data_IF_559088628340
#
_entry.id   IF_559088628340
#
_cell.length_a   1.000
_cell.length_b   1.000
_cell.length_c   1.000
_cell.angle_alpha   90.00
_cell.angle_beta   90.00
_cell.angle_gamma   90.00
#
_symmetry.space_group_name_H-M   'P 1'
#
loop_
_entity.id
_entity.type
_entity.pdbx_description
1 polymer ?
#
# COMPACT_ATOMS: atom_id res chain seq x y z
N UNK A 1 -9.65 -9.58 -17.34
CA UNK A 1 -11.46 -9.96 -16.69
C UNK A 1 -11.30 -9.65 -15.42
N UNK A 2 -11.90 -8.94 -14.45
CA UNK A 2 -11.79 -8.83 -12.94
C UNK A 2 -13.42 -9.91 -12.61
N UNK A 3 -13.19 -10.57 -11.49
CA UNK A 3 -14.92 -10.70 -11.20
C UNK A 3 -14.68 -10.38 -10.06
N UNK A 4 -15.61 -10.44 -9.33
CA UNK A 4 -16.11 -10.20 -7.60
C UNK A 4 -16.79 -11.64 -7.17
N UNK A 5 -16.40 -12.21 -5.76
CA UNK A 5 -17.20 -12.93 -5.16
C UNK A 5 -17.46 -12.34 -3.92
N UNK A 6 -18.70 -12.63 -3.22
CA UNK A 6 -19.16 -12.74 -1.94
C UNK A 6 -19.70 -13.61 -1.39
N UNK A 7 -18.92 -14.28 -0.40
CA UNK A 7 -19.19 -15.76 0.21
C UNK A 7 -20.15 -15.57 1.39
N UNK A 8 -21.11 -16.42 1.59
CA UNK A 8 -21.73 -16.38 3.13
C UNK A 8 -20.78 -16.94 3.91
N UNK A 9 -20.94 -15.82 5.25
CA UNK A 9 -20.06 -15.98 6.56
C UNK A 9 -18.97 -15.56 6.57
N UNK A 10 -18.50 -14.85 5.23
CA UNK A 10 -16.82 -14.11 5.57
C UNK A 10 -17.58 -12.61 5.13
N UNK A 11 -16.78 -12.21 5.68
CA UNK A 11 -16.38 -10.58 6.00
C UNK A 11 -15.09 -10.22 4.89
N UNK A 12 -15.38 -10.70 3.68
CA UNK A 12 -14.44 -10.50 2.53
C UNK A 12 -14.90 -10.45 1.22
N UNK A 13 -14.51 -9.60 0.52
CA UNK A 13 -14.78 -9.76 -0.51
C UNK A 13 -13.53 -9.75 -1.62
N UNK A 14 -13.94 -11.05 -2.33
CA UNK A 14 -12.77 -11.69 -3.21
C UNK A 14 -12.33 -11.37 -4.71
N UNK A 15 -11.54 -10.86 -5.32
CA UNK A 15 -11.14 -10.54 -6.64
C UNK A 15 -10.24 -11.21 -7.34
N UNK A 16 -10.37 -12.01 -8.05
CA UNK A 16 -10.56 -12.88 -9.22
C UNK A 16 -10.00 -11.71 -10.66
N UNK A 17 -8.70 -11.65 -11.12
CA UNK A 17 -8.55 -11.02 -12.33
C UNK A 17 -7.98 -12.77 -13.30
N UNK A 18 -7.90 -12.04 -14.49
CA UNK A 18 -7.10 -13.46 -15.76
C UNK A 18 -6.93 -11.84 -16.63
N UNK A 19 -6.24 -12.08 -17.18
CA UNK A 19 -4.99 -10.96 -18.19
C UNK A 19 -4.83 -12.09 -19.75
N UNK A 20 -5.21 -11.76 -20.31
CA UNK A 20 -4.97 -12.54 -21.66
C UNK A 20 -4.46 -11.34 -23.11
N UNK A 21 -3.41 -12.17 -23.27
CA UNK A 21 -2.55 -11.24 -24.76
C UNK A 21 -3.04 -12.25 -25.63
N UNK A 22 -4.37 -11.23 -26.61
CA UNK A 22 -4.62 -11.90 -27.78
C UNK A 22 -3.67 -11.24 -29.44
N UNK A 23 -2.91 -10.66 -28.64
CA UNK A 23 -1.79 -10.38 -29.86
C UNK A 23 -0.55 -11.78 -30.31
N UNK A 24 -0.19 -11.95 -31.77
CA UNK A 24 0.85 -12.66 -32.12
C UNK A 24 2.14 -12.37 -31.44
N UNK A 25 2.58 -11.55 -30.59
CA UNK A 25 3.59 -10.61 -29.81
C UNK A 25 3.31 -10.49 -28.49
N UNK A 26 4.68 -10.82 -27.35
CA UNK A 26 4.45 -10.30 -26.35
C UNK A 26 4.18 -8.52 -26.31
N UNK A 27 3.26 -8.76 -25.36
CA UNK A 27 3.16 -7.36 -24.81
C UNK A 27 2.97 -7.24 -23.07
N UNK A 28 4.05 -6.06 -23.05
CA UNK A 28 3.76 -5.63 -21.56
C UNK A 28 2.67 -4.95 -20.81
N UNK A 29 2.75 -5.45 -19.56
CA UNK A 29 1.32 -5.06 -19.03
C UNK A 29 1.71 -4.83 -17.31
N UNK A 30 1.09 -3.91 -16.47
CA UNK A 30 0.76 -4.11 -15.07
C UNK A 30 -0.39 -3.81 -14.80
N UNK A 31 -0.86 -4.57 -13.62
CA UNK A 31 -1.98 -4.83 -12.82
C UNK A 31 -1.94 -4.39 -11.17
N UNK A 32 -3.05 -3.72 -10.97
CA UNK A 32 -3.38 -3.24 -9.68
C UNK A 32 -4.45 -3.63 -9.20
N UNK A 33 -4.69 -3.99 -7.91
CA UNK A 33 -6.10 -3.54 -6.72
C UNK A 33 -5.70 -2.53 -6.54
N UNK A 34 -6.56 -1.22 -6.26
CA UNK A 34 -6.22 0.29 -5.50
C UNK A 34 -7.94 0.28 -4.76
N UNK A 35 -8.15 -0.33 -3.66
CA UNK A 35 -9.20 0.16 -3.29
C UNK A 35 -8.83 1.19 -2.22
N UNK A 36 -9.54 1.99 -2.33
CA UNK A 36 -9.55 3.44 -1.83
C UNK A 36 -10.32 3.57 -0.19
N UNK A 37 -9.20 3.85 0.96
CA UNK A 37 -10.30 3.87 2.02
C UNK A 37 -10.47 5.48 2.34
N UNK A 38 -10.80 6.00 3.73
CA UNK A 38 -10.80 7.09 4.56
C UNK A 38 -9.66 7.42 4.90
N UNK A 39 -9.11 8.59 4.19
CA UNK A 39 -8.05 9.15 4.96
C UNK A 39 -8.13 10.09 5.99
N UNK A 40 -7.36 10.91 6.69
CA UNK A 40 -7.71 11.90 7.94
C UNK A 40 -6.73 11.31 9.39
N UNK A 41 -6.76 11.49 10.71
CA UNK A 41 -6.09 11.84 11.35
C UNK A 41 -5.85 10.31 12.09
N UNK A 42 -6.75 9.88 12.04
CA UNK A 42 -7.41 8.30 12.52
C UNK A 42 -6.52 7.45 11.76
N UNK A 43 -6.14 7.36 10.63
CA UNK A 43 -5.45 6.98 9.18
C UNK A 43 -4.45 6.34 9.24
N UNK A 44 -3.86 4.75 9.37
CA UNK A 44 -2.81 3.96 9.62
C UNK A 44 -2.55 3.46 8.14
N UNK A 45 -1.37 3.89 7.79
CA UNK A 45 -0.64 2.47 6.66
C UNK A 45 -0.19 1.95 7.52
N UNK A 46 -0.90 0.37 6.67
CA UNK A 46 -0.38 -0.85 7.67
C UNK A 46 0.29 -1.97 6.60
N UNK A 47 1.37 -1.96 6.49
CA UNK A 47 2.50 -2.93 6.05
C UNK A 47 3.56 -4.00 6.65
N UNK A 48 3.06 -5.21 6.37
CA UNK A 48 3.65 -6.31 6.95
C UNK A 48 5.49 -5.85 8.08
N UNK A 49 5.24 -6.52 9.23
CA UNK A 49 6.61 -6.30 9.83
C UNK A 49 7.95 -6.58 9.23
N UNK A 50 7.98 -7.36 8.63
CA UNK A 50 9.58 -7.11 7.42
C UNK A 50 9.23 -6.36 6.40
N UNK A 51 8.61 -5.15 6.66
CA UNK A 51 8.95 -3.95 5.42
C UNK A 51 9.63 -2.92 6.23
N UNK A 52 11.04 -3.04 6.59
CA UNK A 52 11.61 -2.16 6.63
C UNK A 52 12.51 -1.06 5.92
N UNK A 53 11.77 -0.69 4.60
CA UNK A 53 12.36 0.34 3.48
C UNK A 53 11.44 0.60 2.45
N UNK A 54 10.60 1.87 2.33
CA UNK A 54 9.60 1.94 1.45
C UNK A 54 10.03 2.23 0.15
N UNK A 55 10.28 2.73 -1.05
CA UNK A 55 10.68 3.41 -2.31
C UNK A 55 9.79 4.71 -2.46
N UNK A 56 9.74 6.13 -3.11
CA UNK A 56 9.05 7.05 -3.24
C UNK A 56 8.29 7.02 -5.20
N UNK A 57 7.69 7.20 -5.72
CA UNK A 57 7.20 7.21 -6.99
C UNK A 57 8.03 7.46 -7.65
N UNK A 58 8.58 6.17 -8.38
CA UNK A 58 9.60 6.38 -9.56
C UNK A 58 11.02 5.97 -8.77
N UNK A 59 10.97 5.33 -7.66
CA UNK A 59 12.34 4.60 -7.14
C UNK A 59 13.73 5.41 -6.66
N UNK A 60 13.08 7.07 -6.98
CA UNK A 60 14.42 7.97 -6.66
C UNK A 60 14.86 8.26 -4.76
N UNK A 61 13.65 8.00 -4.68
CA UNK A 61 14.39 7.61 -2.94
C UNK A 61 13.54 6.91 -1.85
N UNK A 62 14.23 6.34 -0.65
CA UNK A 62 13.95 5.26 -0.16
C UNK A 62 14.06 5.84 1.46
N UNK A 63 13.28 5.35 2.07
CA UNK A 63 12.75 5.89 3.89
C UNK A 63 12.65 4.69 4.16
N UNK A 64 12.82 4.80 6.00
CA UNK A 64 12.81 3.75 6.78
C UNK A 64 11.38 3.69 6.60
N UNK A 65 10.85 2.34 7.29
CA UNK A 65 9.53 2.27 7.58
C UNK A 65 9.67 2.01 8.62
N UNK A 66 8.38 1.68 9.75
CA UNK A 66 7.34 3.04 10.00
C UNK A 66 8.13 4.32 9.99
N UNK A 67 9.16 4.34 11.45
CA UNK A 67 9.56 5.28 11.63
C UNK A 67 11.28 5.76 10.59
N UNK A 68 10.55 6.94 9.55
CA UNK A 68 11.41 7.90 8.46
C UNK A 68 12.54 8.35 9.06
N UNK A 69 13.41 8.27 8.74
CA UNK A 69 14.65 9.49 9.42
C UNK A 69 14.80 10.55 8.06
N UNK A 70 15.90 11.29 8.09
CA UNK A 70 16.05 12.44 7.13
C UNK A 70 15.14 12.75 6.58
N UNK A 71 15.53 12.77 4.79
CA UNK A 71 14.73 13.47 3.82
C UNK A 71 13.94 12.48 3.14
N UNK A 72 12.62 12.81 3.02
CA UNK A 72 11.83 11.94 2.23
C UNK A 72 10.37 13.25 1.92
N UNK A 73 10.19 13.22 0.26
CA UNK A 73 9.33 13.91 -0.36
C UNK A 73 9.79 15.19 -0.26
N UNK A 74 10.96 15.76 -0.39
CA UNK A 74 11.36 16.88 0.37
C UNK A 74 10.91 17.89 1.43
N UNK A 75 10.37 16.40 2.62
CA UNK A 75 10.20 16.67 3.82
C UNK A 75 11.01 16.65 4.97
N UNK A 76 11.68 16.87 5.92
CA UNK A 76 12.30 16.97 6.70
C UNK A 76 11.84 15.95 7.73
N UNK A 77 12.39 14.43 8.10
CA UNK A 77 11.83 13.30 8.77
C UNK A 77 13.06 13.31 10.21
N UNK A 78 14.08 14.26 10.47
CA UNK A 78 15.33 13.55 10.94
C UNK A 78 14.96 13.30 11.99
N UNK A 79 13.85 14.04 12.87
CA UNK A 79 13.58 13.80 14.26
C UNK A 79 13.06 12.58 14.85
N UNK A 80 12.84 11.14 13.50
CA UNK A 80 12.09 9.92 13.73
C UNK A 80 10.80 10.24 13.80
N UNK A 81 10.24 10.33 12.60
CA UNK A 81 8.81 10.48 12.51
C UNK A 81 7.98 8.98 12.30
N UNK A 82 7.14 8.90 12.62
CA UNK A 82 5.81 7.44 12.02
C UNK A 82 5.20 8.20 11.03
N UNK A 83 6.03 7.61 9.68
CA UNK A 83 5.29 7.64 8.25
C UNK A 83 4.20 6.86 7.59
N UNK A 84 3.62 5.97 8.76
CA UNK A 84 2.91 4.85 8.98
C UNK A 84 1.49 5.77 9.46
N UNK A 85 1.55 6.78 9.85
CA UNK A 85 0.26 7.61 10.52
C UNK A 85 0.42 8.99 9.45
N UNK A 86 -0.75 9.27 8.85
CA UNK A 86 -1.52 10.30 8.05
C UNK A 86 -1.24 11.34 7.96
N UNK A 87 -1.71 11.67 9.73
CA UNK A 87 -1.31 13.04 9.90
C UNK A 87 0.24 13.64 10.15
N UNK A 88 0.81 12.64 10.22
CA UNK A 88 2.86 12.74 9.85
C UNK A 88 2.93 13.27 8.07
N UNK A 89 2.36 13.27 7.69
CA UNK A 89 2.36 13.33 6.28
C UNK A 89 1.68 14.55 5.77
N UNK A 90 2.52 15.35 5.22
CA UNK A 90 2.20 16.58 5.15
C UNK A 90 1.80 16.71 3.37
N UNK A 91 2.47 15.86 2.64
CA UNK A 91 3.04 16.32 1.44
C UNK A 91 1.99 14.76 0.89
N UNK A 92 1.71 15.27 -0.49
CA UNK A 92 1.03 13.71 -1.06
C UNK A 92 2.87 12.73 -1.76
N UNK A 93 2.12 11.42 -0.79
CA UNK A 93 3.65 10.68 -0.58
C UNK A 93 3.03 9.01 -0.97
N UNK A 94 3.53 8.58 -1.60
CA UNK A 94 3.28 7.21 -2.03
C UNK A 94 4.30 6.13 -1.20
N UNK A 95 4.20 5.02 -0.94
CA UNK A 95 4.80 3.83 -0.18
C UNK A 95 4.91 2.38 -1.33
N UNK A 96 6.39 2.27 -1.86
CA UNK A 96 6.37 0.95 -2.48
C UNK A 96 7.22 -0.27 -2.14
N UNK A 97 6.50 -1.05 -1.09
CA UNK A 97 8.21 -1.90 -0.50
C UNK A 97 8.62 -2.15 -1.06
N UNK A 98 9.60 -2.46 -0.94
CA UNK A 98 11.01 -3.17 -1.27
C UNK A 98 10.69 -4.65 -1.98
N UNK A 99 10.04 -5.99 -1.07
CA UNK A 99 10.16 -6.90 -0.59
C UNK A 99 9.04 -7.49 0.77
N UNK A 100 8.16 -8.45 1.15
CA UNK A 100 7.94 -8.95 2.15
C UNK A 100 7.42 -10.30 1.84
N UNK A 101 7.46 -10.86 2.78
CA UNK A 101 6.98 -12.81 2.62
C UNK A 101 6.00 -12.70 3.26
N UNK A 102 4.87 -12.14 3.78
CA UNK A 102 3.54 -11.90 4.22
C UNK A 102 2.87 -11.49 3.03
N UNK A 103 1.62 -12.13 3.19
CA UNK A 103 0.52 -12.01 2.14
C UNK A 103 -0.51 -10.82 1.91
N UNK A 104 0.13 -9.86 3.14
CA UNK A 104 -1.06 -9.00 3.67
C UNK A 104 -0.62 -7.63 3.07
N UNK A 105 -1.15 -5.97 2.75
CA UNK A 105 -1.07 -4.79 3.13
C UNK A 105 -2.41 -3.95 3.44
N UNK A 106 -2.54 -3.27 4.12
CA UNK A 106 -3.59 -2.75 4.77
C UNK A 106 -3.91 -1.11 5.14
N UNK A 107 -4.59 -0.69 5.52
CA UNK A 107 -4.56 0.30 6.03
C UNK A 107 -5.68 0.02 7.62
N UNK A 108 -5.38 0.96 8.49
CA UNK A 108 -6.58 1.21 9.84
C UNK A 108 -6.70 2.48 10.60
N UNK A 109 -8.34 2.81 10.60
CA UNK A 109 -8.64 4.00 11.41
C UNK A 109 -9.01 3.77 12.68
N UNK A 110 -8.06 4.21 13.05
CA UNK A 110 -7.92 4.50 14.64
C UNK A 110 -9.31 5.12 15.41
N UNK A 111 -9.79 6.22 14.71
CA UNK A 111 -11.06 6.64 15.39
C UNK A 111 -12.52 5.93 15.04
N UNK A 112 -12.82 5.06 14.04
CA UNK A 112 -13.10 4.26 13.54
C UNK A 112 -13.26 2.45 14.02
N UNK A 113 -12.26 2.26 14.79
CA UNK A 113 -12.16 0.89 15.30
C UNK A 113 -12.10 -0.26 14.13
N UNK A 114 -11.47 0.55 12.68
CA UNK A 114 -11.71 -0.61 11.66
C UNK A 114 -10.87 -0.21 10.25
N UNK A 115 -10.86 -0.94 9.62
CA UNK A 115 -9.95 -0.71 8.18
C UNK A 115 -10.04 -1.65 7.55
N UNK A 116 -9.07 -1.54 6.79
CA UNK A 116 -9.08 -3.10 5.34
C UNK A 116 -7.88 -3.38 5.13
N UNK A 117 -7.77 -4.71 5.60
CA UNK A 117 -7.10 -5.55 4.64
C UNK A 117 -7.13 -6.03 3.38
N UNK A 118 -6.06 -6.18 2.68
CA UNK A 118 -6.04 -7.10 1.17
C UNK A 118 -4.83 -8.19 1.59
N UNK A 119 -5.56 -9.01 1.17
CA UNK A 119 -4.19 -10.32 1.42
C UNK A 119 -4.23 -11.42 0.23
N UNK A 120 -3.26 -11.41 -0.39
CA UNK A 120 -3.41 -12.40 -1.71
C UNK A 120 -1.63 -13.14 -1.34
N UNK A 121 -1.57 -13.90 -1.86
CA UNK A 121 -0.39 -15.19 -2.14
C UNK A 121 0.97 -14.07 -3.08
N UNK A 122 1.81 -13.99 -2.38
CA UNK A 122 3.32 -13.03 -2.73
C UNK A 122 3.87 -13.42 -3.69
N UNK A 123 3.46 -14.95 -4.03
CA UNK A 123 4.34 -15.37 -5.06
C UNK A 123 3.43 -15.42 -6.26
N UNK A 124 2.50 -14.29 -6.30
CA UNK A 124 1.33 -14.15 -7.62
C UNK A 124 0.83 -12.59 -7.54
N UNK A 125 0.65 -12.24 -6.17
CA UNK A 125 0.69 -10.35 -6.07
C UNK A 125 2.06 -10.14 -4.81
N UNK A 126 2.92 -9.79 -5.45
CA UNK A 126 4.37 -9.55 -4.62
C UNK A 126 3.95 -8.05 -3.99
N UNK A 127 3.48 -7.36 -4.97
CA UNK A 127 3.47 -5.93 -4.54
C UNK A 127 2.64 -5.12 -3.89
N UNK A 128 3.44 -4.53 -2.51
CA UNK A 128 2.74 -3.84 -1.69
C UNK A 128 2.70 -2.71 -1.66
N UNK A 129 1.73 -1.19 -1.73
CA UNK A 129 1.91 -0.06 -1.87
C UNK A 129 0.33 1.29 -1.21
N UNK A 130 0.77 1.87 -0.90
CA UNK A 130 -0.12 2.69 -0.22
C UNK A 130 0.35 4.16 -0.77
N UNK A 131 -0.39 5.09 -1.06
CA UNK A 131 -0.18 6.38 -1.70
C UNK A 131 -1.38 7.16 -0.78
N UNK A 132 -1.10 8.41 -0.24
CA UNK A 132 -1.63 9.55 0.73
C UNK A 132 -1.51 10.32 0.19
N UNK A 133 -2.58 11.26 0.15
CA UNK A 133 -2.34 12.61 -0.26
C UNK A 133 -2.13 13.78 0.00
N UNK A 134 -1.51 13.01 1.70
CA UNK A 134 -1.28 14.32 2.44
C UNK A 134 -2.20 15.27 3.31
N UNK A 135 -1.68 15.82 4.20
CA UNK A 135 -2.50 16.86 5.39
C UNK A 135 -3.09 18.35 4.70
N UNK A 136 -2.02 19.00 3.69
CA UNK A 136 -1.62 19.84 3.39
C UNK A 136 -2.02 20.09 1.60
#
# INVERSE_FOLDING_TARGET
MTGFTLRPDRAALEIASRVYNGNATPRHFLWWANPAVKGGEGHQSVFPPDVTAVFDHGKRAVSAFPIATGTYYKVDYSSGVDISRYKNVPVPTSYMAEKSQYDFVGAWCHDEDGGLLHVANHHIAPGKKTVELGTQ
#
